data_IF_429176800759
#
_entry.id   IF_429176800759
#
_cell.length_a   1.000
_cell.length_b   1.000
_cell.length_c   1.000
_cell.angle_alpha   90.00
_cell.angle_beta   90.00
_cell.angle_gamma   90.00
#
_symmetry.space_group_name_H-M   'P 1'
#
loop_
_entity.id
_entity.type
_entity.pdbx_description
1 polymer ?
#
# COMPACT_ATOMS: atom_id res chain seq x y z
N UNK A 1 -17.19 16.43 15.44
CA UNK A 1 -16.46 16.00 14.16
C UNK A 1 -15.04 15.34 15.86
N UNK A 2 -14.74 14.20 16.13
CA UNK A 2 -13.84 13.74 17.15
C UNK A 2 -12.28 13.33 15.86
N UNK A 3 -11.31 14.29 16.43
CA UNK A 3 -10.50 14.34 15.35
C UNK A 3 -10.04 13.11 16.30
N UNK A 4 -10.00 11.55 16.24
CA UNK A 4 -9.14 10.73 16.55
C UNK A 4 -7.98 10.33 15.95
N UNK A 5 -7.33 9.60 16.67
CA UNK A 5 -5.76 9.93 16.55
C UNK A 5 -5.60 9.11 15.21
N UNK A 6 -6.65 8.36 15.31
CA UNK A 6 -6.41 7.43 13.60
C UNK A 6 -6.50 8.16 12.22
N UNK A 7 -6.96 9.50 12.15
CA UNK A 7 -6.95 10.48 11.18
C UNK A 7 -5.72 11.50 10.95
N UNK A 8 -5.04 11.56 12.02
CA UNK A 8 -3.82 12.62 12.61
C UNK A 8 -2.65 11.66 11.87
N UNK A 9 -2.58 10.59 12.37
CA UNK A 9 -1.52 9.75 12.05
C UNK A 9 -0.72 9.74 10.47
N UNK A 10 -2.12 8.90 9.44
CA UNK A 10 -2.14 9.00 7.99
C UNK A 10 -2.23 10.25 7.48
N UNK A 11 -2.38 11.50 7.83
CA UNK A 11 -2.54 12.63 7.48
C UNK A 11 -0.67 13.59 7.27
N UNK A 12 -0.39 13.07 8.93
CA UNK A 12 1.10 13.68 9.15
C UNK A 12 2.26 12.79 8.20
N UNK A 13 2.07 11.56 8.25
CA UNK A 13 2.95 10.18 7.43
C UNK A 13 2.45 10.83 5.83
N UNK A 14 1.20 11.09 5.15
CA UNK A 14 1.31 11.35 3.71
C UNK A 14 1.91 12.67 3.56
N UNK A 15 2.09 14.00 4.43
CA UNK A 15 2.61 14.90 4.20
C UNK A 15 4.09 14.65 4.43
N UNK A 16 4.63 13.54 5.16
CA UNK A 16 6.55 13.51 5.30
C UNK A 16 6.55 12.89 4.21
N UNK A 17 6.30 11.76 3.68
CA UNK A 17 6.13 11.17 2.38
C UNK A 17 6.23 11.79 1.06
N UNK A 18 5.19 12.85 0.86
CA UNK A 18 5.49 14.12 0.15
C UNK A 18 6.92 14.66 -0.30
N UNK A 19 7.35 14.76 0.99
CA UNK A 19 8.87 15.79 1.63
C UNK A 19 9.94 14.94 1.03
N UNK A 20 9.60 13.59 1.45
CA UNK A 20 10.85 12.54 1.23
C UNK A 20 10.52 12.43 -0.47
N UNK A 21 9.69 12.50 -1.20
CA UNK A 21 9.69 12.63 -2.62
C UNK A 21 10.16 13.95 -3.40
N UNK A 22 9.92 14.76 -2.73
CA UNK A 22 10.12 15.98 -3.33
C UNK A 22 12.01 16.07 -3.17
N UNK A 23 12.58 15.83 -1.90
CA UNK A 23 14.29 15.99 -2.02
C UNK A 23 14.25 15.05 -2.63
N UNK A 24 13.86 13.62 -2.74
CA UNK A 24 14.09 12.73 -3.49
C UNK A 24 14.48 13.06 -4.78
N UNK A 25 13.38 14.07 -5.41
CA UNK A 25 13.36 14.14 -6.64
C UNK A 25 14.81 15.33 -7.04
N UNK A 26 14.77 16.02 -5.78
CA UNK A 26 15.49 17.25 -6.20
C UNK A 26 16.91 16.54 -5.98
N UNK A 27 17.51 15.59 -5.81
CA UNK A 27 18.76 14.84 -5.40
C UNK A 27 18.97 14.25 -6.88
N UNK A 28 17.54 14.19 -7.98
CA UNK A 28 18.01 13.84 -9.43
C UNK A 28 17.32 12.50 -9.74
N UNK A 29 16.72 12.60 -10.44
CA UNK A 29 15.80 11.39 -11.26
C UNK A 29 16.83 10.34 -12.19
N UNK A 30 17.95 10.59 -12.03
CA UNK A 30 18.98 10.13 -12.80
C UNK A 30 19.96 9.01 -12.21
N UNK A 31 19.53 8.50 -11.10
CA UNK A 31 19.84 7.51 -10.37
C UNK A 31 18.86 6.86 -10.19
N UNK A 32 19.02 5.08 -10.80
CA UNK A 32 17.75 4.29 -10.70
C UNK A 32 17.21 4.25 -9.10
N UNK A 33 18.27 4.17 -8.74
CA UNK A 33 17.93 3.79 -6.76
C UNK A 33 16.91 4.67 -6.06
N UNK A 34 17.24 6.30 -6.86
CA UNK A 34 16.28 7.59 -6.63
C UNK A 34 15.31 7.23 -7.21
N UNK A 35 15.19 6.99 -7.89
CA UNK A 35 13.62 6.31 -9.14
C UNK A 35 12.79 5.72 -7.77
N UNK A 36 13.33 4.29 -7.70
CA UNK A 36 12.70 3.64 -7.12
C UNK A 36 12.77 3.92 -5.19
N UNK A 37 13.37 5.07 -4.54
CA UNK A 37 13.17 5.44 -3.53
C UNK A 37 11.97 5.95 -3.50
N UNK A 38 11.39 6.81 -5.04
CA UNK A 38 10.42 7.90 -4.67
C UNK A 38 9.35 6.75 -5.16
N UNK A 39 9.39 5.99 -5.84
CA UNK A 39 7.77 5.01 -6.21
C UNK A 39 7.90 4.01 -5.01
N UNK A 40 8.65 3.71 -4.10
CA UNK A 40 8.36 3.30 -3.13
C UNK A 40 7.57 3.78 -1.51
N UNK A 41 8.24 5.02 -1.98
CA UNK A 41 7.60 5.80 -0.97
C UNK A 41 5.75 6.88 -1.39
N UNK A 42 6.05 6.72 -2.48
CA UNK A 42 4.85 7.18 -3.66
C UNK A 42 3.77 6.18 -3.22
N UNK A 43 4.12 5.09 -2.97
CA UNK A 43 3.15 3.82 -2.45
C UNK A 43 2.92 3.89 -1.28
N UNK A 44 3.91 4.30 -0.46
CA UNK A 44 3.50 4.70 1.07
C UNK A 44 2.41 5.69 1.31
N UNK A 45 2.91 6.85 0.33
CA UNK A 45 2.16 7.72 0.54
C UNK A 45 0.60 7.22 0.55
N UNK A 46 0.26 6.65 -0.99
CA UNK A 46 -1.01 6.14 -0.99
C UNK A 46 -1.65 5.03 -0.14
N UNK A 47 -0.82 4.36 0.33
CA UNK A 47 -1.09 3.60 1.52
C UNK A 47 -1.98 5.02 2.57
N UNK A 48 -0.76 5.86 3.16
CA UNK A 48 -1.40 6.98 3.85
C UNK A 48 -2.44 7.62 3.72
N UNK A 49 -2.72 7.89 2.84
CA UNK A 49 -3.83 8.57 2.24
C UNK A 49 -5.43 7.96 1.95
N UNK A 50 -5.02 6.16 1.41
CA UNK A 50 -6.50 5.05 2.12
C UNK A 50 -6.68 5.22 3.58
N UNK A 51 -6.00 5.12 4.69
CA UNK A 51 -6.36 5.03 6.02
C UNK A 51 -6.74 6.24 6.78
N UNK A 52 -6.86 7.76 5.80
CA UNK A 52 -6.64 8.73 6.32
C UNK A 52 -8.16 8.81 5.87
N UNK A 53 -8.68 8.34 4.37
CA UNK A 53 -9.97 8.29 4.00
C UNK A 53 -10.86 7.70 4.85
N UNK A 54 -10.20 6.37 5.15
CA UNK A 54 -11.22 5.15 5.82
C UNK A 54 -12.08 6.12 7.29
N UNK A 55 -10.69 6.89 7.84
CA UNK A 55 -10.70 7.35 9.32
C UNK A 55 -11.68 8.74 9.60
N UNK A 56 -11.57 8.99 8.32
CA UNK A 56 -11.27 10.86 8.38
C UNK A 56 -13.17 11.19 7.43
N UNK A 57 -13.15 10.13 6.36
CA UNK A 57 -14.44 10.84 5.68
C UNK A 57 -15.52 9.75 5.19
N UNK A 58 -16.36 9.54 6.52
CA UNK A 58 -17.50 8.35 5.91
C UNK A 58 -18.99 8.75 5.12
N UNK A 59 -18.71 9.78 4.51
CA UNK A 59 -19.92 10.21 3.53
C UNK A 59 -19.67 10.06 2.30
N UNK A 60 -18.78 10.04 1.65
CA UNK A 60 -18.62 10.37 0.37
C UNK A 60 -17.75 9.55 -0.83
N UNK A 61 -17.22 7.98 -0.08
CA UNK A 61 -16.91 7.78 -0.83
C UNK A 61 -17.39 6.07 -0.10
N UNK A 62 -17.79 5.18 -0.75
CA UNK A 62 -17.35 3.57 -0.49
C UNK A 62 -16.26 2.79 0.64
N UNK A 63 -16.37 2.69 1.55
CA UNK A 63 -15.32 1.97 2.56
C UNK A 63 -14.73 1.30 2.08
N UNK A 64 -15.70 0.27 1.28
CA UNK A 64 -14.81 -1.17 0.37
C UNK A 64 -13.71 -0.69 -0.52
N UNK A 65 -13.87 0.28 -1.49
CA UNK A 65 -13.03 1.50 -1.90
C UNK A 65 -11.81 1.43 -1.88
N UNK A 66 -11.93 2.53 -0.49
CA UNK A 66 -10.43 3.04 0.39
C UNK A 66 -9.52 1.53 1.08
N UNK A 67 -10.29 0.36 1.53
CA UNK A 67 -10.22 -0.74 1.66
C UNK A 67 -9.59 -1.50 0.83
N UNK A 68 -9.68 -1.51 -0.46
CA UNK A 68 -9.27 -2.22 -1.53
C UNK A 68 -7.89 -1.83 -2.30
N UNK A 69 -8.38 -0.17 -2.00
CA UNK A 69 -7.01 0.53 -2.04
C UNK A 69 -6.06 0.42 -1.30
N UNK A 70 -5.94 0.30 -0.04
CA UNK A 70 -5.00 -0.07 0.93
C UNK A 70 -4.35 -1.39 1.31
N UNK A 71 -5.06 -1.90 0.72
CA UNK A 71 -4.18 -3.67 0.21
C UNK A 71 -3.63 -3.84 -1.10
N UNK A 72 -3.65 -3.06 -1.92
CA UNK A 72 -3.38 -2.70 -3.18
C UNK A 72 -2.44 -2.10 -2.86
N UNK A 73 -1.91 -1.06 -2.62
CA UNK A 73 -0.59 -0.22 -2.21
C UNK A 73 0.15 -0.53 -1.42
N UNK A 74 -0.27 -1.66 -0.20
CA UNK A 74 0.77 -2.21 0.56
C UNK A 74 1.40 -3.45 -0.01
N UNK A 75 0.57 -4.16 -0.74
CA UNK A 75 1.16 -5.24 -1.38
C UNK A 75 2.32 -4.65 -2.83
N UNK A 76 1.79 -3.86 -3.38
CA UNK A 76 2.72 -2.75 -4.17
C UNK A 76 4.09 -2.93 -3.40
N UNK A 77 4.06 -1.82 -2.22
CA UNK A 77 5.12 -1.63 -1.50
C UNK A 77 5.52 -2.46 -1.27
N UNK A 78 5.67 -3.63 -0.41
CA UNK A 78 6.55 -4.46 -0.35
C UNK A 78 7.55 -4.88 -1.41
N UNK A 79 7.08 -5.26 -2.58
CA UNK A 79 7.74 -5.26 -3.62
C UNK A 79 8.44 -4.34 -4.12
N UNK A 80 7.99 -2.98 -4.06
CA UNK A 80 9.23 -1.67 -4.10
C UNK A 80 10.13 -1.62 -3.32
N UNK A 81 9.65 -1.85 -2.04
CA UNK A 81 10.87 -1.82 -1.12
C UNK A 81 11.74 -3.39 -1.53
N UNK A 82 11.33 -4.36 -2.14
CA UNK A 82 12.48 -5.15 -2.09
C UNK A 82 13.03 -4.85 -3.29
N UNK A 83 12.85 -4.53 -4.47
CA UNK A 83 13.46 -3.76 -5.49
C UNK A 83 14.39 -3.08 -5.15
N UNK A 84 13.87 -1.81 -4.57
CA UNK A 84 15.32 -0.84 -3.60
C UNK A 84 15.87 -1.41 -3.09
N UNK A 85 15.58 -2.46 -2.31
CA UNK A 85 17.07 -2.88 -1.26
C UNK A 85 17.91 -3.74 -2.19
N UNK A 86 17.57 -4.51 -3.31
CA UNK A 86 18.40 -4.97 -4.36
C UNK A 86 18.99 -4.20 -5.29
N UNK A 87 18.72 -2.94 -5.46
CA UNK A 87 19.44 -2.00 -5.81
C UNK A 87 20.30 -1.33 -5.10
N UNK A 88 19.86 -1.06 -4.05
CA UNK A 88 20.51 -0.41 -2.90
C UNK A 88 22.40 -1.16 -2.39
N UNK A 89 21.41 -2.18 -2.21
CA UNK A 89 23.16 -3.53 -1.96
C UNK A 89 23.95 -3.56 -3.37
N UNK A 90 23.47 -2.91 -4.08
CA UNK A 90 24.28 -3.06 -5.72
C UNK A 90 24.18 -4.83 -5.99
N UNK A 91 23.35 -5.49 -5.77
CA UNK A 91 22.96 -7.11 -5.85
C UNK A 91 22.69 -7.34 -7.13
N UNK A 92 22.81 -8.44 -7.64
CA UNK A 92 21.78 -8.58 -8.84
C UNK A 92 20.62 -8.93 -8.78
N UNK A 93 20.15 -7.81 -10.29
CA UNK A 93 18.72 -8.03 -10.01
C UNK A 93 17.99 -9.32 -10.62
N UNK A 94 17.36 -10.22 -10.25
CA UNK A 94 16.62 -11.20 -10.40
C UNK A 94 15.51 -10.55 -11.48
N UNK A 95 15.88 -10.30 -12.49
CA UNK A 95 14.42 -9.67 -13.64
C UNK A 95 13.48 -10.33 -13.56
N UNK A 96 13.57 -11.70 -13.59
CA UNK A 96 12.29 -12.75 -13.77
C UNK A 96 11.59 -12.53 -12.18
N UNK A 97 12.09 -12.76 -11.12
CA UNK A 97 11.58 -12.76 -10.04
C UNK A 97 11.00 -11.68 -9.40
N UNK A 98 11.89 -10.63 -9.66
CA UNK A 98 11.06 -9.06 -9.90
C UNK A 98 9.80 -9.10 -10.92
N UNK A 99 10.06 -9.67 -11.82
CA UNK A 99 8.61 -9.15 -12.90
C UNK A 99 7.66 -10.39 -12.49
N UNK A 100 7.93 -11.64 -11.68
CA UNK A 100 6.86 -12.65 -10.81
C UNK A 100 6.40 -11.68 -9.77
N UNK A 101 7.05 -10.95 -9.07
CA UNK A 101 6.62 -10.46 -7.90
C UNK A 101 5.52 -8.98 -8.29
N UNK A 102 5.99 -8.08 -9.24
CA UNK A 102 4.88 -7.19 -9.40
C UNK A 102 3.77 -7.87 -10.51
N UNK A 103 3.90 -9.05 -11.35
CA UNK A 103 3.32 -9.81 -11.77
C UNK A 103 2.22 -10.43 -10.69
N UNK A 104 2.88 -11.00 -9.56
CA UNK A 104 1.73 -10.75 -8.38
C UNK A 104 0.73 -10.17 -8.08
N UNK A 105 1.90 -9.00 -7.89
CA UNK A 105 0.70 -7.72 -7.71
C UNK A 105 -0.23 -7.28 -8.18
N UNK A 106 -0.12 -7.69 -9.87
CA UNK A 106 -1.11 -7.08 -10.66
C UNK A 106 -2.40 -8.03 -10.67
N UNK A 107 -2.15 -9.42 -10.54
CA UNK A 107 -2.86 -10.46 -10.08
C UNK A 107 -3.62 -10.30 -8.44
N UNK A 108 -2.94 -9.83 -7.43
CA UNK A 108 -3.67 -9.98 -6.55
C UNK A 108 -4.46 -8.71 -6.63
N UNK A 109 -4.16 -7.87 -7.18
CA UNK A 109 -4.83 -6.54 -7.30
C UNK A 109 -6.25 -6.42 -8.39
N UNK A 110 -5.98 -7.54 -9.80
CA UNK A 110 -7.68 -7.96 -10.04
C UNK A 110 -8.65 -8.71 -9.40
N UNK A 111 -8.11 -9.64 -8.15
CA UNK A 111 -8.28 -9.94 -6.99
C UNK A 111 -9.05 -9.64 -6.44
N UNK A 112 -8.55 -8.45 -6.08
CA UNK A 112 -8.98 -7.45 -4.86
C UNK A 112 -10.23 -6.51 -5.67
N UNK A 113 -10.07 -5.98 -6.69
CA UNK A 113 -11.11 -5.64 -7.73
C UNK A 113 -12.11 -6.34 -8.13
N UNK A 114 -11.87 -7.50 -8.00
CA UNK A 114 -13.38 -8.71 -8.57
C UNK A 114 -13.75 -8.71 -6.81
N UNK A 115 -13.57 -8.72 -6.04
CA UNK A 115 -13.89 -8.90 -4.03
C UNK A 115 -13.74 -10.18 -4.07
N UNK A 116 -12.66 -10.74 -4.10
CA UNK A 116 -11.87 -11.76 -3.92
C UNK A 116 -11.14 -11.54 -2.58
N UNK A 117 -10.77 -10.36 -2.17
CA UNK A 117 -9.89 -9.86 -0.96
C UNK A 117 -10.68 -9.24 0.34
N UNK A 118 -11.95 -8.51 -0.26
CA UNK A 118 -12.81 -8.08 0.88
C UNK A 118 -14.39 -8.22 0.22
N UNK A 119 -15.46 -8.94 0.47
CA UNK A 119 -16.22 -9.05 0.25
C UNK A 119 -17.24 -7.69 0.57
N UNK A 120 -17.53 -7.33 1.67
CA UNK A 120 -18.11 -6.23 1.80
C UNK A 120 -16.88 -5.45 3.00
N UNK A 121 -17.41 -4.40 3.09
CA UNK A 121 -16.98 -3.60 4.38
C UNK A 121 -17.87 -2.66 4.98
N UNK A 122 -18.42 -2.68 6.09
CA UNK A 122 -19.48 -1.93 6.83
C UNK A 122 -19.41 -1.08 7.91
N UNK A 123 -19.84 -0.08 8.06
CA UNK A 123 -19.63 0.51 9.96
C UNK A 123 -20.93 0.41 10.26
N UNK A 124 -20.60 -0.44 11.66
CA UNK A 124 -21.37 -0.77 13.01
C UNK A 124 -21.38 0.14 13.88
N UNK A 125 -21.79 1.06 14.00
CA UNK A 125 -21.80 1.66 15.98
C UNK A 125 -20.18 2.26 15.62
N UNK A 126 -19.87 2.78 15.19
CA UNK A 126 -18.24 3.24 14.61
C UNK A 126 -17.14 2.34 15.10
N UNK A 127 -17.57 1.30 14.64
CA UNK A 127 -16.18 0.35 14.17
C UNK A 127 -16.92 -0.27 12.68
N UNK A 128 -15.49 -0.44 12.14
CA UNK A 128 -15.19 -0.67 10.49
C UNK A 128 -15.21 -2.52 10.75
N UNK A 129 -16.73 -2.82 10.32
CA UNK A 129 -16.46 -4.69 10.12
C UNK A 129 -16.58 -4.83 8.59
N UNK A 130 -15.50 -6.13 8.24
CA UNK A 130 -14.80 -6.50 7.00
C UNK A 130 -15.05 -7.74 6.92
N UNK A 131 -15.64 -8.24 6.12
CA UNK A 131 -15.94 -9.85 5.42
C UNK A 131 -14.28 -9.57 4.61
N UNK A 132 -13.52 -10.51 5.11
CA UNK A 132 -12.25 -11.01 4.28
C UNK A 132 -12.59 -12.55 3.49
N UNK A 133 -11.89 -12.06 2.31
CA UNK A 133 -12.18 -13.23 1.40
C UNK A 133 -11.26 -13.90 1.12
N UNK A 134 -11.32 -14.95 1.16
CA UNK A 134 -10.43 -16.12 0.58
C UNK A 134 -8.98 -15.66 0.18
N UNK A 135 -8.74 -15.09 -0.51
CA UNK A 135 -7.31 -14.72 -1.47
C UNK A 135 -7.24 -13.37 0.15
N UNK A 136 -7.35 -13.06 1.13
CA UNK A 136 -6.61 -12.49 1.89
C UNK A 136 -6.07 -12.87 3.33
N UNK A 137 -7.10 -14.42 3.27
CA UNK A 137 -5.99 -15.53 3.79
C UNK A 137 -4.94 -16.28 3.36
N UNK A 138 -5.54 -16.62 2.33
CA UNK A 138 -3.83 -16.66 1.67
C UNK A 138 -2.94 -15.80 1.38
N UNK A 139 -2.59 -14.74 1.32
CA UNK A 139 -2.07 -13.94 1.54
C UNK A 139 -1.43 -13.72 3.31
N UNK A 140 -2.47 -14.04 4.43
CA UNK A 140 -1.85 -14.06 5.58
C UNK A 140 -1.25 -15.18 5.81
N UNK A 141 -1.11 -16.28 5.24
CA UNK A 141 -0.75 -17.40 6.07
C UNK A 141 0.65 -17.26 5.49
N UNK A 142 0.70 -16.84 3.99
CA UNK A 142 2.37 -16.76 3.22
C UNK A 142 2.69 -15.62 3.94
N UNK A 143 2.16 -14.46 4.47
CA UNK A 143 2.94 -13.48 5.42
C UNK A 143 3.46 -13.50 6.62
N UNK A 144 2.49 -14.46 7.86
CA UNK A 144 2.81 -15.66 8.53
C UNK A 144 4.13 -16.65 8.62
N UNK A 145 4.27 -17.05 7.53
CA UNK A 145 5.15 -18.02 7.50
C UNK A 145 6.87 -17.67 6.60
N UNK A 146 6.57 -16.21 6.56
CA UNK A 146 8.00 -15.34 6.77
C UNK A 146 8.28 -14.88 7.85
N UNK A 147 7.34 -14.83 9.49
CA UNK A 147 7.57 -14.05 10.45
C UNK A 147 8.58 -15.16 11.15
#
# INVERSE_FOLDING_TARGET
MNVEIGTIIPLAACLAYIVLIALAARQGLRSRLNQLFIWYAFLLMMWSLGSFMIHGYPISVDPLYWNRFLIVSAVFASVAMFHFVLVFLGKSQPRLWLSLGYGLCAVFTLLTIMGYTVKSAYYVDGRMYQELGFAMVGAALIAFSFS
#
